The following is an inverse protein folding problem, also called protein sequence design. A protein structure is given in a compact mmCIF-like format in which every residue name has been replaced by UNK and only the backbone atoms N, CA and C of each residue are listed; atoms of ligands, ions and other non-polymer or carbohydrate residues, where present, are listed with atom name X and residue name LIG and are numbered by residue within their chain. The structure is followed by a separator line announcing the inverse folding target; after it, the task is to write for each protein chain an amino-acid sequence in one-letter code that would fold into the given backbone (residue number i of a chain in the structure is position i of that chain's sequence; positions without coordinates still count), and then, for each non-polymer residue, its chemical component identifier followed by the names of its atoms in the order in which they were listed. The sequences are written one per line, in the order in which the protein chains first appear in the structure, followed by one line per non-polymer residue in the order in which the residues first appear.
data_IF_780079906886
#
_entry.id   IF_780079906886
#
_cell.length_a   1.000
_cell.length_b   1.000
_cell.length_c   1.000
_cell.angle_alpha   90.00
_cell.angle_beta   90.00
_cell.angle_gamma   90.00
#
_symmetry.space_group_name_H-M   'P 1'
#
loop_
_entity.id
_entity.type
_entity.pdbx_description
1 polymer ?
#
# COMPACT_ATOMS: atom_id res chain seq x y z
N UNK A 1 -6.55 -13.74 -14.88
CA UNK A 1 -6.31 -15.34 -14.46
C UNK A 1 -7.09 -15.78 -13.40
N UNK A 2 -8.00 -17.09 -13.32
CA UNK A 2 -9.07 -17.71 -12.53
C UNK A 2 -8.11 -18.38 -11.46
N UNK A 3 -8.33 -18.01 -10.32
CA UNK A 3 -7.04 -18.28 -8.97
C UNK A 3 -8.08 -19.41 -8.61
N UNK A 4 -7.59 -20.48 -8.32
CA UNK A 4 -8.06 -21.94 -7.96
C UNK A 4 -8.13 -21.69 -6.48
N UNK A 5 -9.81 -21.31 -5.62
CA UNK A 5 -10.12 -21.38 -4.28
C UNK A 5 -10.01 -22.69 -3.78
N UNK A 6 -8.82 -23.35 -3.31
CA UNK A 6 -8.73 -24.63 -2.65
C UNK A 6 -9.41 -25.04 -1.16
N UNK A 7 -9.02 -23.85 -0.28
CA UNK A 7 -9.20 -23.86 1.14
C UNK A 7 -9.83 -23.27 1.68
N UNK A 8 -11.09 -23.30 2.57
CA UNK A 8 -11.72 -22.94 3.16
C UNK A 8 -11.48 -22.35 4.64
N UNK A 9 -11.22 -21.43 5.05
CA UNK A 9 -10.86 -21.29 6.44
C UNK A 9 -12.10 -20.22 7.02
N UNK A 10 -12.82 -21.11 8.21
CA UNK A 10 -13.69 -20.06 8.94
C UNK A 10 -12.51 -19.61 10.09
N UNK A 11 -13.41 -18.48 10.48
CA UNK A 11 -12.37 -17.13 11.52
C UNK A 11 -13.81 -16.72 12.54
N UNK A 12 -13.72 -16.56 13.56
CA UNK A 12 -14.47 -15.45 14.57
C UNK A 12 -13.81 -14.30 14.78
N UNK A 13 -14.92 -13.08 14.60
CA UNK A 13 -14.67 -11.88 14.59
C UNK A 13 -15.31 -11.19 15.36
N UNK A 14 -14.73 -9.90 16.25
CA UNK A 14 -15.67 -9.16 16.86
C UNK A 14 -16.69 -8.18 16.33
N UNK A 15 -17.30 -7.77 16.63
CA UNK A 15 -18.38 -6.53 16.24
C UNK A 15 -17.53 -5.39 15.40
N UNK A 16 -16.58 -5.22 16.03
CA UNK A 16 -16.42 -3.84 14.96
C UNK A 16 -15.15 -4.46 14.12
N UNK A 17 -14.55 -5.50 13.65
CA UNK A 17 -13.54 -6.37 12.35
C UNK A 17 -15.17 -6.11 11.69
N UNK A 18 -15.77 -6.62 12.59
CA UNK A 18 -17.50 -7.66 11.17
C UNK A 18 -17.81 -6.40 10.64
N UNK A 19 -18.06 -5.24 11.44
CA UNK A 19 -18.60 -4.12 10.61
C UNK A 19 -17.55 -3.26 10.14
N UNK A 20 -16.20 -3.28 9.85
CA UNK A 20 -15.05 -2.41 9.10
C UNK A 20 -14.61 -3.07 8.09
N UNK A 21 -15.36 -4.47 8.04
CA UNK A 21 -14.70 -5.78 6.67
C UNK A 21 -15.91 -5.21 6.26
N UNK A 22 -17.53 -5.77 6.44
CA UNK A 22 -18.47 -5.17 6.07
C UNK A 22 -18.45 -4.02 5.17
N UNK A 23 -18.47 -3.05 5.75
CA UNK A 23 -18.14 -1.78 5.17
C UNK A 23 -17.38 -1.28 4.09
N UNK A 24 -16.08 -2.07 4.51
CA UNK A 24 -15.23 -1.94 3.33
C UNK A 24 -15.37 -2.43 1.71
N UNK A 25 -16.09 -3.79 2.22
CA UNK A 25 -16.40 -5.11 1.20
C UNK A 25 -18.43 -4.20 0.57
N UNK A 26 -18.49 -3.75 0.99
CA UNK A 26 -20.24 -2.25 0.52
C UNK A 26 -19.21 -1.39 0.10
N UNK A 27 -18.58 -0.46 0.26
CA UNK A 27 -18.04 0.57 -0.53
C UNK A 27 -17.37 0.01 -1.83
N UNK A 28 -16.52 -1.06 -2.19
CA UNK A 28 -16.13 -1.12 -3.09
C UNK A 28 -17.00 -2.06 -4.22
N UNK A 29 -17.98 -2.83 -3.30
CA UNK A 29 -18.79 -3.58 -4.60
C UNK A 29 -18.42 -4.95 -4.65
N UNK A 30 -17.27 -5.76 -3.50
CA UNK A 30 -16.67 -6.64 -3.87
C UNK A 30 -17.16 -7.76 -2.49
N UNK A 31 -17.55 -8.76 -2.74
CA UNK A 31 -17.35 -9.54 -1.81
C UNK A 31 -16.56 -9.60 -0.40
N UNK A 32 -16.94 -9.77 0.75
CA UNK A 32 -16.06 -9.83 1.67
C UNK A 32 -14.76 -10.59 1.69
N UNK A 33 -15.06 -11.66 1.06
CA UNK A 33 -13.72 -12.86 0.99
C UNK A 33 -12.76 -11.92 0.19
N UNK A 34 -13.19 -11.36 -0.48
CA UNK A 34 -11.22 -10.26 -1.45
C UNK A 34 -11.19 -9.35 -0.17
N UNK A 35 -11.98 -8.79 0.23
CA UNK A 35 -11.52 -8.18 1.11
C UNK A 35 -10.75 -8.47 2.22
N UNK A 36 -10.76 -10.07 2.66
CA UNK A 36 -10.27 -10.60 3.43
C UNK A 36 -8.99 -11.24 2.43
N UNK A 37 -9.06 -11.54 1.83
CA UNK A 37 -7.83 -12.26 0.69
C UNK A 37 -6.66 -10.96 1.00
N UNK A 38 -7.27 -9.74 0.19
CA UNK A 38 -6.45 -8.86 -0.07
C UNK A 38 -5.26 -8.29 1.40
N UNK A 39 -6.20 -8.69 2.77
CA UNK A 39 -5.56 -8.39 3.74
C UNK A 39 -4.55 -9.09 4.40
N UNK A 40 -5.12 -10.22 4.12
CA UNK A 40 -4.35 -11.64 4.22
C UNK A 40 -3.22 -11.49 3.31
N UNK A 41 -2.94 -10.62 2.11
CA UNK A 41 -1.99 -11.24 1.12
C UNK A 41 -0.83 -9.53 1.88
N UNK A 42 -1.94 -8.41 2.31
CA UNK A 42 -0.60 -7.33 2.75
C UNK A 42 -0.55 -7.72 4.16
N UNK A 43 -0.84 -8.30 4.84
CA UNK A 43 0.14 -8.94 6.05
C UNK A 43 1.04 -9.95 6.15
N UNK A 44 0.39 -11.13 5.24
CA UNK A 44 1.61 -11.79 5.19
C UNK A 44 2.99 -11.08 4.19
N UNK A 45 2.97 -10.19 3.37
CA UNK A 45 3.95 -9.95 3.41
C UNK A 45 4.59 -9.43 4.81
N UNK A 46 5.44 -10.29 4.50
CA UNK A 46 7.02 -10.35 5.76
C UNK A 46 7.41 -9.09 5.56
N UNK A 47 7.93 -8.14 6.75
CA UNK A 47 8.26 -6.40 6.89
C UNK A 47 9.75 -6.66 5.90
N UNK A 48 10.48 -7.83 5.27
CA UNK A 48 11.66 -8.23 4.30
C UNK A 48 10.94 -8.00 3.09
N UNK A 49 9.77 -8.70 2.86
CA UNK A 49 8.73 -8.61 1.55
C UNK A 49 8.45 -7.27 1.24
N UNK A 50 8.07 -6.61 2.41
CA UNK A 50 7.05 -5.17 2.26
C UNK A 50 8.47 -4.25 1.87
N UNK A 51 9.52 -4.15 2.44
CA UNK A 51 10.64 -3.49 1.94
C UNK A 51 11.08 -3.45 0.63
N UNK A 52 11.42 -5.29 0.41
CA UNK A 52 11.53 -5.70 -1.15
C UNK A 52 10.63 -5.02 -2.16
N UNK A 53 9.47 -4.99 -1.71
CA UNK A 53 8.49 -4.13 -3.16
C UNK A 53 8.44 -3.30 -3.12
N UNK A 54 8.53 -2.46 -1.98
CA UNK A 54 9.08 -0.65 -1.77
C UNK A 54 10.06 -0.36 -3.09
N UNK A 55 11.06 -0.91 -2.22
CA UNK A 55 12.55 -1.34 -3.42
C UNK A 55 12.53 -1.16 -4.66
N UNK A 56 11.72 -1.95 -4.43
CA UNK A 56 11.61 -3.11 -6.26
C UNK A 56 10.78 -1.37 -6.91
N UNK A 57 9.79 -1.27 -6.24
CA UNK A 57 8.74 0.27 -6.89
C UNK A 57 9.44 1.31 -7.18
N UNK A 58 10.62 1.65 -6.32
CA UNK A 58 11.59 2.74 -6.49
C UNK A 58 12.55 2.44 -7.59
N UNK A 59 12.88 0.92 -7.70
CA UNK A 59 14.08 1.30 -8.84
C UNK A 59 13.58 0.97 -10.41
N UNK A 60 12.35 0.41 -10.00
CA UNK A 60 11.18 0.34 -11.18
C UNK A 60 10.69 1.72 -12.08
N UNK A 61 10.72 3.04 -11.30
CA UNK A 61 10.23 4.05 -11.26
C UNK A 61 10.89 4.54 -12.44
N UNK A 62 10.10 5.60 -13.28
CA UNK A 62 11.29 6.08 -14.42
C UNK A 62 11.89 6.91 -13.32
N UNK A 63 13.22 7.51 -13.86
CA UNK A 63 13.89 8.33 -13.68
C UNK A 63 13.41 9.51 -13.40
N UNK A 64 13.42 9.95 -12.31
CA UNK A 64 13.30 11.47 -12.00
C UNK A 64 14.37 12.62 -12.82
N UNK A 65 13.64 13.74 -13.47
CA UNK A 65 14.54 14.56 -13.90
C UNK A 65 15.33 15.82 -12.74
N UNK A 66 16.38 15.41 -12.53
CA UNK A 66 17.14 16.32 -11.21
C UNK A 66 18.08 17.41 -11.98
N UNK A 67 17.48 18.95 -11.27
CA UNK A 67 18.67 19.91 -11.92
C UNK A 67 19.41 19.88 -11.54
N UNK A 68 20.76 20.37 -12.00
CA UNK A 68 21.76 20.64 -11.28
C UNK A 68 22.21 20.68 -9.89
N UNK A 69 22.96 20.26 -9.30
CA UNK A 69 23.17 20.75 -7.63
C UNK A 69 23.06 21.87 -7.06
N UNK A 70 23.18 22.97 -8.04
CA UNK A 70 23.35 24.28 -7.55
C UNK A 70 21.85 24.61 -7.81
N UNK A 71 21.24 24.04 -8.64
CA UNK A 71 19.83 25.15 -8.65
C UNK A 71 18.84 24.14 -7.54
N UNK A 72 19.08 22.69 -7.25
CA UNK A 72 18.36 21.96 -6.40
C UNK A 72 19.09 22.77 -4.56
N UNK A 73 19.77 23.06 -4.87
CA UNK A 73 20.59 23.87 -3.55
C UNK A 73 20.13 25.39 -3.33
N UNK A 74 19.59 26.12 -4.56
CA UNK A 74 18.60 27.33 -4.74
C UNK A 74 17.44 27.00 -4.25
N UNK A 75 16.62 25.91 -5.00
CA UNK A 75 15.29 26.12 -4.75
C UNK A 75 15.06 25.41 -2.68
N UNK A 76 15.99 24.63 -2.05
CA UNK A 76 16.17 24.31 -0.84
C UNK A 76 15.89 25.64 -0.20
N UNK A 77 16.99 26.63 -0.40
CA UNK A 77 17.24 27.96 0.16
C UNK A 77 15.63 28.37 0.21
N UNK A 78 14.99 28.39 -1.58
CA UNK A 78 13.78 29.22 -1.38
C UNK A 78 12.50 28.87 -0.66
N UNK A 79 12.66 27.14 -0.13
CA UNK A 79 11.42 26.45 0.09
C UNK A 79 11.51 27.18 1.67
N UNK A 80 13.07 26.78 2.55
CA UNK A 80 13.65 27.32 3.97
C UNK A 80 13.00 28.69 4.35
N UNK A 81 13.51 29.89 3.51
CA UNK A 81 13.12 31.13 3.66
C UNK A 81 11.38 31.27 3.69
N UNK A 82 10.56 30.37 3.21
CA UNK A 82 9.26 30.57 3.37
C UNK A 82 8.67 29.77 4.63
N UNK A 83 9.70 29.51 5.58
CA UNK A 83 9.19 29.08 6.68
C UNK A 83 9.37 29.59 8.11
N UNK A 84 10.23 30.48 7.66
CA UNK A 84 10.84 31.36 8.59
C UNK A 84 9.94 32.69 8.43
#
# INVERSE_FOLDING_TARGET
MSMRLAHRLQILLDDECHRRITAVARERGVPVATVVREAIDRGLVSPAGRRKSAGRRLLDAADMSVPEPRELKQELEALRARRG
#
